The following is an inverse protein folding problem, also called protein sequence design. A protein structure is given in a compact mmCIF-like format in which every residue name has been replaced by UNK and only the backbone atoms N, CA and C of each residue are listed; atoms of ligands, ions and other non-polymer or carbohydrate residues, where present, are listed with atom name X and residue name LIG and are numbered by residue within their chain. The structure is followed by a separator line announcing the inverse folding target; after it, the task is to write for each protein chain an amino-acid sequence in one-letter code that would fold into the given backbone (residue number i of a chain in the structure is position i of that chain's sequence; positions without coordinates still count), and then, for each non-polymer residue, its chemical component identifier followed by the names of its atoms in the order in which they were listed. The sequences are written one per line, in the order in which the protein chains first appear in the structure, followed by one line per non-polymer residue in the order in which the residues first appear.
data_IF_619296457228
#
_entry.id   IF_619296457228
#
_cell.length_a   1.000
_cell.length_b   1.000
_cell.length_c   1.000
_cell.angle_alpha   90.00
_cell.angle_beta   90.00
_cell.angle_gamma   90.00
#
_symmetry.space_group_name_H-M   'P 1'
#
loop_
_entity.id
_entity.type
_entity.pdbx_description
1 polymer ?
#
# COMPACT_ATOMS: atom_id res chain seq x y z
N UNK A 1 -24.01 -67.45 21.30
CA UNK A 1 -23.89 -67.06 19.96
C UNK A 1 -23.85 -65.27 20.57
N UNK A 2 -22.80 -64.68 19.75
CA UNK A 2 -22.18 -63.91 19.77
C UNK A 2 -22.77 -62.29 19.57
N UNK A 3 -23.27 -61.31 20.04
CA UNK A 3 -24.22 -60.43 19.35
C UNK A 3 -22.95 -58.67 20.01
N UNK A 4 -21.84 -58.31 19.13
CA UNK A 4 -21.29 -56.94 19.70
C UNK A 4 -22.32 -55.84 18.92
N UNK A 5 -22.19 -54.95 19.72
CA UNK A 5 -22.60 -53.52 18.84
C UNK A 5 -22.64 -52.41 20.43
N UNK A 6 -22.10 -51.29 20.17
CA UNK A 6 -21.56 -50.39 19.50
C UNK A 6 -20.74 -49.34 20.07
N UNK A 7 -19.37 -49.14 19.94
CA UNK A 7 -19.05 -47.64 21.10
C UNK A 7 -19.12 -46.37 19.87
N UNK A 8 -20.08 -45.64 19.93
CA UNK A 8 -20.74 -44.24 19.04
C UNK A 8 -19.80 -43.61 19.79
N UNK A 9 -18.58 -42.78 18.14
CA UNK A 9 -17.69 -41.89 18.97
C UNK A 9 -17.95 -40.68 18.60
N UNK A 10 -18.44 -39.70 19.41
CA UNK A 10 -19.05 -38.38 19.00
C UNK A 10 -17.95 -37.46 18.55
N UNK A 11 -18.01 -37.55 17.20
CA UNK A 11 -16.74 -36.40 16.17
C UNK A 11 -17.58 -34.91 16.76
N UNK A 12 -16.54 -34.32 17.28
CA UNK A 12 -16.46 -33.12 17.57
C UNK A 12 -15.65 -32.59 16.53
N UNK A 13 -16.83 -31.84 15.92
CA UNK A 13 -16.73 -30.88 14.65
C UNK A 13 -16.22 -29.45 15.21
N UNK A 14 -14.65 -29.51 14.86
CA UNK A 14 -13.79 -27.83 15.44
C UNK A 14 -14.44 -27.53 13.72
N UNK A 15 -15.13 -26.44 13.67
CA UNK A 15 -15.28 -25.38 13.11
C UNK A 15 -13.73 -24.87 12.88
N UNK A 16 -12.90 -24.35 12.58
CA UNK A 16 -11.17 -23.93 11.83
C UNK A 16 -12.32 -22.81 11.08
N UNK A 17 -12.55 -21.83 12.14
CA UNK A 17 -12.56 -20.31 11.22
C UNK A 17 -11.37 -20.20 10.30
N UNK A 18 -11.05 -20.52 9.47
CA UNK A 18 -9.85 -20.12 8.91
C UNK A 18 -10.33 -18.20 8.71
N UNK A 19 -9.68 -17.47 9.50
CA UNK A 19 -9.42 -16.31 10.02
C UNK A 19 -8.50 -15.92 8.54
N UNK A 20 -9.83 -14.73 7.54
CA UNK A 20 -9.15 -14.50 6.27
C UNK A 20 -7.71 -13.69 6.69
N UNK A 21 -6.05 -13.43 6.46
CA UNK A 21 -5.38 -13.00 6.98
C UNK A 21 -5.24 -12.02 6.27
N UNK A 22 -6.00 -10.89 7.06
CA UNK A 22 -6.36 -9.63 7.05
C UNK A 22 -4.95 -8.67 6.81
N UNK A 23 -4.81 -8.42 5.69
CA UNK A 23 -3.52 -7.35 5.89
C UNK A 23 -3.40 -6.37 7.03
N UNK A 24 -2.58 -6.96 7.86
CA UNK A 24 -2.10 -6.19 9.28
C UNK A 24 -0.97 -5.61 9.25
N UNK A 25 -1.12 -4.17 9.78
CA UNK A 25 0.41 -3.19 10.13
C UNK A 25 1.28 -4.14 10.70
N UNK A 26 2.45 -3.90 10.49
CA UNK A 26 3.18 -4.65 10.97
C UNK A 26 5.07 -4.05 11.40
N UNK A 27 5.21 -4.10 12.20
CA UNK A 27 6.94 -2.67 12.12
C UNK A 27 7.63 -4.10 11.96
N UNK A 28 9.10 -3.80 11.03
CA UNK A 28 9.95 -4.66 10.84
C UNK A 28 11.12 -3.72 10.66
N UNK A 29 12.54 -4.04 11.47
CA UNK A 29 13.00 -3.19 11.98
C UNK A 29 13.56 -1.74 11.76
N UNK A 30 12.35 -1.53 12.25
CA UNK A 30 12.03 0.21 12.61
C UNK A 30 11.21 0.89 11.22
N UNK A 31 10.63 0.14 10.44
CA UNK A 31 9.72 0.40 9.35
C UNK A 31 8.33 -0.09 9.61
N UNK A 32 7.20 0.49 9.34
CA UNK A 32 5.88 -0.16 9.39
C UNK A 32 5.44 -0.16 8.55
N UNK A 33 5.05 -1.52 7.87
CA UNK A 33 4.53 -2.20 6.64
C UNK A 33 3.09 -2.76 6.32
N UNK A 34 2.76 -2.94 5.90
CA UNK A 34 1.03 -3.22 5.02
C UNK A 34 1.44 -3.91 3.63
N UNK A 35 0.46 -5.08 3.64
CA UNK A 35 0.31 -5.22 2.57
C UNK A 35 -0.88 -4.76 1.59
N UNK A 36 -1.20 -4.12 0.40
CA UNK A 36 -2.37 -4.59 -0.01
C UNK A 36 -3.20 -5.34 -0.23
N UNK A 37 -4.87 -5.31 0.61
CA UNK A 37 -6.15 -5.62 0.42
C UNK A 37 -6.57 -6.22 -0.95
N UNK A 38 -6.30 -5.12 -2.11
CA UNK A 38 -6.68 -5.28 -3.40
C UNK A 38 -5.91 -4.79 -4.10
N UNK A 39 -5.44 -4.97 -5.11
CA UNK A 39 -4.65 -4.02 -6.14
C UNK A 39 -4.57 -5.02 -7.50
N UNK A 40 -4.80 -4.29 -8.63
CA UNK A 40 -4.78 -5.08 -10.38
C UNK A 40 -3.05 -4.26 -10.59
N UNK A 41 -1.91 -4.46 -10.27
CA UNK A 41 -0.79 -4.23 -10.56
C UNK A 41 -0.01 -4.89 -9.79
N UNK A 42 1.71 -4.22 -9.80
CA UNK A 42 2.80 -4.97 -9.16
C UNK A 42 2.96 -4.89 -7.93
N UNK A 43 2.03 -4.03 -7.06
CA UNK A 43 2.31 -3.68 -5.44
C UNK A 43 2.29 -4.87 -4.76
N UNK A 44 2.98 -4.88 -4.26
CA UNK A 44 3.00 -5.83 -2.88
C UNK A 44 3.09 -5.18 -1.38
N UNK A 45 3.55 -4.08 -1.41
CA UNK A 45 3.93 -3.31 0.53
C UNK A 45 3.99 -2.11 0.29
N UNK A 46 3.21 -1.84 0.68
CA UNK A 46 3.61 0.09 1.50
C UNK A 46 4.51 0.12 2.80
N UNK A 47 5.48 0.85 2.68
CA UNK A 47 6.53 0.73 4.00
C UNK A 47 6.38 2.57 4.06
N UNK A 48 6.32 2.24 5.51
CA UNK A 48 6.27 4.07 6.55
C UNK A 48 7.83 4.38 7.17
N UNK A 49 8.82 4.54 6.59
CA UNK A 49 9.60 4.51 7.68
C UNK A 49 10.27 6.03 8.02
N UNK A 50 11.31 6.31 9.03
CA UNK A 50 11.72 7.68 9.62
C UNK A 50 13.07 8.34 8.57
N UNK A 51 12.63 8.98 8.17
CA UNK A 51 13.51 10.13 7.38
C UNK A 51 13.79 11.71 7.49
N UNK A 52 14.25 12.41 7.14
CA UNK A 52 14.30 13.97 7.17
C UNK A 52 14.27 14.40 5.56
N UNK A 53 12.93 14.66 5.14
CA UNK A 53 11.71 14.23 6.11
C UNK A 53 11.38 12.56 5.58
N UNK A 54 10.16 12.56 6.38
CA UNK A 54 9.46 11.06 6.18
C UNK A 54 9.39 10.46 5.13
N UNK A 55 9.52 9.08 4.85
CA UNK A 55 9.87 8.02 3.68
C UNK A 55 8.56 7.65 3.63
N UNK A 56 7.60 7.78 2.58
CA UNK A 56 6.93 6.33 2.26
C UNK A 56 7.25 5.64 0.85
N UNK A 57 7.35 4.28 0.68
CA UNK A 57 7.54 3.42 -0.05
C UNK A 57 6.54 2.57 -0.62
N UNK A 58 7.02 1.97 -1.82
CA UNK A 58 5.96 0.93 -2.40
C UNK A 58 7.24 0.24 -2.82
N UNK A 59 6.35 -1.17 -2.84
CA UNK A 59 7.64 -2.19 -3.28
C UNK A 59 6.86 -2.97 -4.06
N UNK A 60 7.22 -3.08 -5.41
CA UNK A 60 6.70 -3.85 -6.51
C UNK A 60 7.66 -4.97 -6.73
N UNK A 61 6.79 -5.85 -7.55
CA UNK A 61 7.31 -6.88 -7.92
C UNK A 61 8.06 -6.96 -9.55
N UNK A 62 9.27 -7.18 -9.22
CA UNK A 62 9.57 -7.25 -10.81
C UNK A 62 9.97 -5.62 -11.60
N UNK A 63 10.06 -4.76 -10.76
CA UNK A 63 10.38 -3.48 -10.95
C UNK A 63 9.21 -2.38 -10.45
N UNK A 64 9.18 -1.21 -11.01
CA UNK A 64 8.10 -0.18 -10.96
C UNK A 64 6.83 -0.53 -10.73
N UNK A 65 6.16 0.42 -10.38
CA UNK A 65 4.30 0.23 -10.35
C UNK A 65 4.00 -0.15 -11.70
N UNK A 66 3.73 -1.22 -12.02
CA UNK A 66 2.70 -1.37 -13.45
C UNK A 66 1.43 -2.32 -13.29
N UNK A 67 0.32 -1.84 -14.41
CA UNK A 67 -0.46 -2.97 -14.14
C UNK A 67 -0.14 -4.47 -14.50
N UNK A 68 -0.77 -5.73 -13.32
CA UNK A 68 -0.59 -6.61 -13.70
C UNK A 68 -1.02 -7.55 -15.37
N UNK A 69 0.41 -8.15 -15.96
CA UNK A 69 -0.20 -8.99 -17.22
C UNK A 69 -0.07 -8.17 -18.36
N UNK A 70 0.80 -6.81 -17.56
CA UNK A 70 1.48 -6.07 -19.13
C UNK A 70 2.86 -5.41 -18.58
N UNK A 71 3.40 -6.87 -19.30
CA UNK A 71 5.24 -6.73 -19.06
C UNK A 71 5.80 -5.39 -20.37
N UNK A 72 4.85 -5.20 -21.03
CA UNK A 72 5.11 -4.42 -21.82
C UNK A 72 5.25 -2.62 -21.47
N UNK A 73 4.55 -2.54 -20.64
CA UNK A 73 4.01 -1.14 -19.93
C UNK A 73 5.79 -0.72 -19.46
N UNK A 74 5.38 0.77 -19.43
CA UNK A 74 6.74 1.54 -19.28
C UNK A 74 6.03 2.16 -17.75
N UNK A 75 6.91 2.72 -17.24
CA UNK A 75 6.67 3.44 -15.94
C UNK A 75 6.90 5.15 -16.29
N UNK A 76 5.70 5.56 -17.25
CA UNK A 76 5.98 6.81 -17.13
C UNK A 76 5.65 8.02 -15.78
N UNK A 77 4.93 7.61 -15.04
CA UNK A 77 4.69 8.60 -13.81
C UNK A 77 5.47 9.36 -13.10
N UNK A 78 6.64 8.23 -13.34
CA UNK A 78 7.99 8.92 -12.37
C UNK A 78 7.84 10.48 -12.79
N UNK A 79 8.50 11.49 -11.89
CA UNK A 79 8.74 12.98 -11.69
C UNK A 79 7.75 13.56 -12.47
N UNK A 80 6.59 12.88 -12.56
CA UNK A 80 5.30 13.82 -13.53
C UNK A 80 4.50 14.38 -11.93
N UNK A 81 3.85 15.48 -12.22
CA UNK A 81 2.64 16.02 -11.84
C UNK A 81 1.40 15.57 -11.94
N UNK A 82 0.56 15.36 -11.41
CA UNK A 82 -0.83 14.37 -11.79
C UNK A 82 -0.80 12.73 -12.17
N UNK A 83 -0.04 12.61 -12.09
CA UNK A 83 0.27 10.86 -12.29
C UNK A 83 0.54 9.80 -11.02
N UNK A 84 0.10 10.40 -9.73
CA UNK A 84 -0.37 9.71 -8.60
C UNK A 84 -0.99 10.15 -8.12
N UNK A 85 -1.80 9.49 -6.92
CA UNK A 85 -2.79 9.91 -6.62
C UNK A 85 -3.08 8.72 -5.52
N UNK A 86 -3.00 9.45 -4.25
CA UNK A 86 -3.78 8.84 -2.78
C UNK A 86 -4.72 9.36 -2.33
N UNK A 87 -6.01 8.64 -2.42
CA UNK A 87 -7.23 8.27 -1.40
C UNK A 87 -7.20 8.23 0.08
N UNK A 88 -7.30 8.80 1.04
CA UNK A 88 -7.77 8.43 2.17
C UNK A 88 -8.89 8.51 2.40
N UNK A 89 -10.00 7.01 2.76
CA UNK A 89 -11.11 7.60 2.94
C UNK A 89 -12.10 8.59 1.78
N UNK A 90 -11.52 8.68 1.20
CA UNK A 90 -12.59 9.27 0.08
C UNK A 90 -11.74 10.90 -0.17
N UNK A 91 -11.14 11.11 0.81
CA UNK A 91 -10.32 13.05 0.76
C UNK A 91 -8.73 12.38 -0.05
N UNK A 92 -8.52 13.18 -1.64
CA UNK A 92 -7.39 13.12 -2.42
C UNK A 92 -5.91 14.19 -1.93
N UNK A 93 -4.97 12.90 -1.79
CA UNK A 93 -3.85 13.71 -1.77
C UNK A 93 -3.03 13.49 -3.52
N UNK A 94 -2.72 14.82 -3.84
CA UNK A 94 -2.07 14.28 -5.14
C UNK A 94 -0.55 14.30 -4.76
N UNK A 95 0.20 13.09 -5.58
CA UNK A 95 1.18 12.81 -5.09
C UNK A 95 2.28 12.94 -6.51
N UNK A 96 3.98 13.11 -6.02
CA UNK A 96 4.59 12.44 -7.28
C UNK A 96 5.09 11.08 -6.64
N UNK A 97 6.09 10.89 -7.70
CA UNK A 97 7.21 9.46 -7.54
C UNK A 97 8.21 9.51 -7.60
N UNK A 98 9.32 8.74 -7.17
CA UNK A 98 11.04 8.95 -7.68
C UNK A 98 10.82 7.13 -7.93
N UNK A 99 11.71 7.25 -8.24
CA UNK A 99 12.67 5.17 -8.44
C UNK A 99 13.66 5.65 -7.64
N UNK A 100 13.56 4.39 -6.96
CA UNK A 100 15.08 4.07 -5.68
C UNK A 100 15.30 2.39 -6.47
N UNK A 101 16.11 2.10 -6.74
CA UNK A 101 16.32 0.60 -7.30
C UNK A 101 14.88 0.03 -7.66
N UNK A 102 14.30 -0.95 -6.85
CA UNK A 102 13.17 -1.98 -7.19
C UNK A 102 12.05 -1.49 -6.25
N UNK A 103 12.14 0.10 -5.95
CA UNK A 103 11.15 0.51 -5.22
C UNK A 103 10.86 1.79 -5.59
N UNK A 104 9.17 2.35 -5.34
CA UNK A 104 8.65 3.60 -5.85
C UNK A 104 8.49 4.54 -4.80
N UNK A 105 9.40 5.53 -4.20
CA UNK A 105 9.58 6.80 -3.50
C UNK A 105 8.34 7.84 -3.76
N UNK A 106 7.22 8.07 -2.40
CA UNK A 106 6.60 8.78 -2.76
C UNK A 106 6.60 10.09 -2.06
N UNK A 107 6.57 11.24 -3.04
CA UNK A 107 6.17 12.82 -2.67
C UNK A 107 5.29 13.22 -2.62
N UNK A 108 5.43 14.45 -1.97
CA UNK A 108 3.87 15.58 -2.45
C UNK A 108 4.05 16.27 -3.54
N UNK A 109 3.14 16.30 -4.73
CA UNK A 109 3.67 17.33 -5.66
C UNK A 109 4.09 18.51 -4.81
N UNK A 110 5.55 18.85 -5.94
CA UNK A 110 5.99 20.50 -5.90
C UNK A 110 6.19 21.02 -6.46
N UNK A 111 7.30 21.87 -6.55
CA UNK A 111 7.09 23.09 -7.64
C UNK A 111 8.10 22.16 -9.03
N UNK A 112 8.05 22.92 -10.54
CA UNK A 112 9.04 22.24 -11.33
C UNK A 112 10.85 22.17 -10.92
N UNK A 113 10.83 23.61 -9.76
CA UNK A 113 11.90 23.39 -9.68
C UNK A 113 12.89 22.64 -8.66
N UNK A 114 11.56 22.04 -8.00
CA UNK A 114 12.10 20.60 -7.12
C UNK A 114 11.83 19.81 -8.05
N UNK A 115 11.31 19.65 -9.31
CA UNK A 115 11.51 18.35 -9.97
C UNK A 115 9.88 17.68 -10.04
N UNK A 116 8.93 18.89 -9.19
CA UNK A 116 7.88 18.07 -8.74
C UNK A 116 7.66 17.18 -7.56
N UNK A 117 9.21 16.73 -6.72
CA UNK A 117 9.35 16.43 -5.98
C UNK A 117 9.02 17.12 -4.45
N UNK A 118 8.04 17.15 -4.03
CA UNK A 118 8.34 17.91 -2.33
C UNK A 118 8.38 16.90 -1.41
N UNK A 119 8.76 17.17 -0.03
CA UNK A 119 8.18 16.51 1.18
C UNK A 119 6.89 16.00 1.20
N UNK A 120 6.48 14.94 1.73
CA UNK A 120 5.39 14.06 1.83
C UNK A 120 4.71 15.42 3.28
N UNK A 121 3.36 15.71 2.71
CA UNK A 121 2.68 16.89 4.08
C UNK A 121 2.25 15.91 4.94
N UNK A 122 2.61 16.93 6.09
CA UNK A 122 2.03 15.83 7.93
C UNK A 122 0.70 15.67 7.29
N UNK A 123 -0.52 16.33 6.68
CA UNK A 123 -1.40 16.01 6.85
C UNK A 123 -2.15 14.70 6.09
N UNK A 124 -0.94 14.41 5.22
CA UNK A 124 -1.41 13.00 4.75
C UNK A 124 -0.75 12.16 5.49
N UNK A 125 0.36 11.82 6.40
CA UNK A 125 0.85 11.50 7.32
C UNK A 125 -0.20 11.57 8.48
N UNK A 126 -1.02 12.11 9.12
CA UNK A 126 -1.71 12.26 9.55
C UNK A 126 -2.89 11.45 9.29
N UNK A 127 -3.30 11.70 8.18
CA UNK A 127 -4.41 11.14 7.34
C UNK A 127 -4.00 9.58 7.38
N UNK A 128 -2.85 8.79 7.12
CA UNK A 128 -2.65 7.40 6.85
C UNK A 128 -2.68 6.84 8.46
N UNK A 129 -2.49 7.94 9.50
CA UNK A 129 -2.36 6.99 10.66
C UNK A 129 -4.01 7.35 11.50
N UNK A 130 -4.64 7.71 10.71
CA UNK A 130 -5.91 7.77 11.11
C UNK A 130 -7.21 7.63 10.41
N UNK A 131 -6.89 7.41 9.01
CA UNK A 131 -8.32 6.84 8.24
C UNK A 131 -8.48 5.47 7.96
N UNK A 132 -9.28 4.82 7.52
CA UNK A 132 -9.89 3.56 7.64
C UNK A 132 -9.13 3.01 6.68
N UNK A 133 -9.25 3.98 5.01
CA UNK A 133 -8.52 2.92 3.82
C UNK A 133 -7.93 3.91 3.22
N UNK A 134 -6.51 3.63 2.55
CA UNK A 134 -5.76 4.27 1.47
C UNK A 134 -5.96 3.48 0.25
N UNK A 135 -6.35 4.43 -0.97
CA UNK A 135 -5.64 3.77 -2.11
C UNK A 135 -5.23 4.58 -2.98
N UNK A 136 -4.21 4.02 -3.57
CA UNK A 136 -3.30 4.69 -4.50
C UNK A 136 -3.56 4.20 -5.92
N UNK A 137 -3.49 5.28 -6.86
CA UNK A 137 -3.95 5.37 -8.13
C UNK A 137 -2.47 5.78 -8.94
N UNK A 138 -2.22 4.99 -10.09
CA UNK A 138 -1.22 5.41 -11.24
C UNK A 138 -1.67 5.43 -12.26
N UNK A 139 -1.65 6.55 -12.79
CA UNK A 139 -1.39 6.74 -14.43
C UNK A 139 -0.17 6.43 -15.17
N UNK A 140 -0.19 5.02 -15.13
CA UNK A 140 1.26 4.00 -15.85
C UNK A 140 1.66 4.59 -17.56
N UNK A 141 0.28 4.93 -17.99
CA UNK A 141 0.31 4.75 -19.81
C UNK A 141 -1.05 6.52 -19.94
N UNK A 142 -0.67 6.59 -20.83
CA UNK A 142 -1.71 7.40 -21.55
C UNK A 142 -3.03 6.84 -21.62
N UNK A 143 -3.50 5.87 -21.61
CA UNK A 143 -4.49 4.93 -21.43
C UNK A 143 -5.58 5.05 -20.58
N UNK A 144 -6.72 5.18 -20.60
CA UNK A 144 -7.71 5.33 -19.48
C UNK A 144 -7.83 3.99 -18.87
N UNK A 145 -7.97 3.83 -17.00
CA UNK A 145 -7.98 2.89 -16.67
C UNK A 145 -9.51 1.81 -16.74
N UNK A 146 -9.53 0.60 -16.59
CA UNK A 146 -10.84 -0.09 -16.70
C UNK A 146 -11.83 0.43 -15.84
N UNK A 147 -12.02 1.41 -14.90
CA UNK A 147 -13.06 2.18 -14.37
C UNK A 147 -13.59 3.90 -14.69
N UNK A 148 -12.55 3.60 -16.21
CA UNK A 148 -12.60 5.33 -16.83
C UNK A 148 -11.80 6.39 -16.14
N UNK A 149 -11.35 6.22 -15.03
CA UNK A 149 -10.27 6.91 -14.40
C UNK A 149 -8.96 7.27 -15.14
N UNK A 150 -8.39 8.39 -15.18
CA UNK A 150 -6.91 8.61 -15.64
C UNK A 150 -5.69 7.21 -15.16
N UNK A 151 -6.16 6.99 -14.09
CA UNK A 151 -5.81 6.14 -13.44
C UNK A 151 -6.02 4.55 -13.86
N UNK A 152 -4.53 3.70 -14.06
CA UNK A 152 -4.91 2.92 -14.49
C UNK A 152 -4.79 1.11 -13.99
N UNK A 153 -3.85 1.83 -12.64
CA UNK A 153 -3.02 0.70 -11.80
C UNK A 153 -3.44 1.22 -10.16
N UNK A 154 -3.96 0.18 -9.43
CA UNK A 154 -4.19 0.51 -8.23
C UNK A 154 -3.94 0.01 -7.28
N UNK A 155 -3.53 0.44 -6.27
CA UNK A 155 -3.68 -0.48 -4.95
C UNK A 155 -4.62 0.25 -3.24
N UNK A 156 -5.33 -1.13 -2.93
CA UNK A 156 -5.82 -0.33 -1.74
C UNK A 156 -4.84 -1.22 -0.44
N UNK A 157 -4.75 -0.03 0.65
CA UNK A 157 -4.43 -0.55 2.03
C UNK A 157 -5.34 -0.51 3.21
N UNK A 158 -5.58 -1.11 3.63
CA UNK A 158 -6.37 -0.91 5.24
C UNK A 158 -5.61 -0.20 6.02
N UNK A 159 -5.97 0.50 6.74
CA UNK A 159 -5.73 1.87 7.84
C UNK A 159 -5.72 1.52 9.34
N UNK A 160 -6.75 0.37 9.32
CA UNK A 160 -6.81 -0.25 10.92
C UNK A 160 -5.21 -0.39 11.66
N UNK A 161 -5.21 -0.15 12.63
CA UNK A 161 -3.99 -0.31 13.40
C UNK A 161 -2.49 0.68 12.86
N UNK A 162 -2.53 1.28 11.81
CA UNK A 162 -1.25 1.98 11.12
C UNK A 162 -1.01 2.85 12.19
N UNK A 163 -1.80 3.54 13.30
CA UNK A 163 -1.36 4.60 13.86
C UNK A 163 -0.01 3.84 15.31
N UNK A 164 -0.84 2.71 15.53
CA UNK A 164 0.69 2.38 16.48
C UNK A 164 1.72 1.74 15.60
N UNK A 165 1.87 1.33 14.85
CA UNK A 165 2.77 1.14 14.05
C UNK A 165 3.87 2.25 13.36
N UNK A 166 2.93 3.10 12.88
CA UNK A 166 3.74 4.55 12.21
C UNK A 166 4.38 4.98 12.88
N UNK A 167 3.63 5.29 14.52
CA UNK A 167 4.09 6.04 15.57
C UNK A 167 5.64 5.81 15.91
N UNK A 168 5.55 4.28 16.48
CA UNK A 168 6.92 3.91 16.07
C UNK A 168 8.25 3.83 15.37
N UNK A 169 7.69 3.64 14.43
CA UNK A 169 8.77 3.78 12.86
C UNK A 169 9.12 5.18 13.15
N UNK A 170 8.41 6.36 13.40
CA UNK A 170 8.68 7.88 12.95
C UNK A 170 9.27 8.17 14.63
N UNK A 171 9.53 7.22 15.68
CA UNK A 171 9.58 7.97 17.33
C UNK A 171 11.42 8.22 17.46
N UNK A 172 12.05 7.82 15.76
CA UNK A 172 13.48 8.81 15.73
C UNK A 172 13.72 9.62 14.98
N UNK A 173 12.86 10.40 14.38
CA UNK A 173 12.93 11.25 13.41
C UNK A 173 12.87 12.65 14.38
N UNK A 174 13.63 13.49 13.98
CA UNK A 174 14.18 14.57 14.52
C UNK A 174 14.57 15.22 15.91
N UNK A 175 15.71 14.06 15.97
CA UNK A 175 17.00 13.42 17.18
C UNK A 175 17.96 14.08 16.68
#
# INVERSE_FOLDING_TARGET
MNKLAAIVPTAALLCALAAAAHAEWRLDEGVAIVEPTQTNGTVELLAVMCGDPVHVELYSRGGPVLPDGDAAAKAEYFYLPGKVRAMVDGQPFPLAAGASDETVVLFAEGTKAENYMAPLRADFIEAIKSGRELTLGFDVTPASGADGSPFETTATFPLEGSRGMIDQALAGCGK
#
